data_IF_999345735281
#
_entry.id   IF_999345735281
#
_cell.length_a   1.000
_cell.length_b   1.000
_cell.length_c   1.000
_cell.angle_alpha   90.00
_cell.angle_beta   90.00
_cell.angle_gamma   90.00
#
_symmetry.space_group_name_H-M   'P 1'
#
loop_
_entity.id
_entity.type
_entity.pdbx_description
1 polymer ?
#
# COMPACT_ATOMS: atom_id res chain seq x y z
N UNK A 1 12.80 21.64 49.54
CA UNK A 1 12.02 22.17 48.14
C UNK A 1 13.05 21.74 46.63
N UNK A 2 13.88 21.82 47.21
CA UNK A 2 14.94 21.77 45.75
C UNK A 2 15.14 20.75 45.26
N UNK A 3 15.21 19.60 46.53
CA UNK A 3 15.30 17.57 46.03
C UNK A 3 14.17 17.59 44.62
N UNK A 4 12.61 18.11 45.06
CA UNK A 4 11.90 17.52 44.29
C UNK A 4 11.83 18.01 42.54
N UNK A 5 12.15 19.07 42.29
CA UNK A 5 12.94 19.88 41.64
C UNK A 5 13.91 19.51 40.43
N UNK A 6 14.78 18.87 41.41
CA UNK A 6 16.12 18.16 40.55
C UNK A 6 16.11 16.65 40.27
N UNK A 7 14.86 15.90 41.03
CA UNK A 7 14.51 14.52 40.54
C UNK A 7 13.78 14.59 39.39
N UNK A 8 12.55 15.59 38.77
CA UNK A 8 11.62 15.99 37.95
C UNK A 8 12.74 16.19 36.84
N UNK A 9 13.69 17.25 37.02
CA UNK A 9 14.40 17.56 35.94
C UNK A 9 15.51 15.93 35.00
N UNK A 10 15.78 15.20 35.86
CA UNK A 10 16.23 13.77 35.90
C UNK A 10 15.81 13.36 34.99
N UNK A 11 14.25 13.16 35.42
CA UNK A 11 13.13 12.21 34.89
C UNK A 11 12.66 12.65 33.23
N UNK A 12 12.85 14.04 33.74
CA UNK A 12 12.39 14.53 32.00
C UNK A 12 13.67 14.42 30.87
N UNK A 13 15.24 14.25 31.15
CA UNK A 13 16.23 13.99 30.83
C UNK A 13 16.33 12.58 30.78
N UNK A 14 15.92 11.82 31.27
CA UNK A 14 15.63 10.33 31.16
C UNK A 14 14.82 9.43 29.68
N UNK A 15 13.32 10.47 30.17
CA UNK A 15 12.58 10.70 29.17
C UNK A 15 12.80 10.91 27.84
N UNK A 16 13.71 12.07 27.85
CA UNK A 16 13.88 12.54 26.89
C UNK A 16 14.89 11.93 25.94
N UNK A 17 15.78 11.41 26.75
CA UNK A 17 17.15 10.30 25.97
C UNK A 17 16.24 8.88 25.20
N UNK A 18 15.33 8.80 26.20
CA UNK A 18 14.50 6.93 25.87
C UNK A 18 13.93 7.65 24.46
N UNK A 19 13.30 8.98 24.56
CA UNK A 19 12.62 9.72 22.99
C UNK A 19 13.35 9.03 22.15
N UNK A 20 14.93 9.68 22.21
CA UNK A 20 15.94 9.50 21.47
C UNK A 20 16.32 8.46 20.75
N UNK A 21 16.29 7.52 21.86
CA UNK A 21 17.01 6.48 21.61
C UNK A 21 15.82 5.50 21.11
N UNK A 22 14.18 5.38 21.28
CA UNK A 22 13.25 4.89 20.59
C UNK A 22 13.35 5.92 19.17
N UNK A 23 13.86 6.97 19.00
CA UNK A 23 13.48 7.66 17.21
C UNK A 23 14.65 6.93 16.63
N UNK A 24 15.47 7.12 17.17
CA UNK A 24 16.99 6.08 16.54
C UNK A 24 17.01 4.51 16.13
N UNK A 25 15.97 4.10 17.11
CA UNK A 25 15.89 2.61 17.39
C UNK A 25 14.82 1.98 16.22
N UNK A 26 13.52 3.52 15.73
CA UNK A 26 12.86 3.27 14.44
C UNK A 26 13.25 3.14 13.17
N UNK A 27 14.19 3.03 12.88
CA UNK A 27 14.78 2.73 11.56
C UNK A 27 16.30 1.94 11.71
N UNK A 28 15.82 0.72 12.43
CA UNK A 28 17.27 -0.26 12.75
C UNK A 28 16.45 -1.33 12.45
N UNK A 29 16.79 -1.99 10.72
CA UNK A 29 16.71 -2.74 9.96
C UNK A 29 16.79 -2.50 8.90
N UNK A 30 18.16 -2.24 7.85
CA UNK A 30 17.93 -2.55 6.42
C UNK A 30 17.65 -3.74 6.15
N UNK A 31 17.24 -4.13 4.88
CA UNK A 31 16.58 -4.86 4.22
C UNK A 31 17.97 -6.41 4.30
N UNK A 32 19.31 -5.05 4.32
CA UNK A 32 20.61 -6.26 4.64
C UNK A 32 20.61 -7.12 5.67
N UNK A 33 19.94 -6.48 7.01
CA UNK A 33 19.71 -6.77 8.45
C UNK A 33 18.82 -7.98 8.11
N UNK A 34 18.09 -7.78 7.53
CA UNK A 34 16.50 -8.85 7.31
C UNK A 34 17.30 -10.20 7.15
N UNK A 35 18.07 -9.99 5.88
CA UNK A 35 18.21 -11.11 4.91
C UNK A 35 19.24 -11.88 6.15
N UNK A 36 20.17 -10.97 6.45
CA UNK A 36 21.64 -11.79 7.48
C UNK A 36 20.60 -12.48 8.47
N UNK A 37 19.39 -12.03 9.53
CA UNK A 37 18.85 -12.63 10.37
C UNK A 37 17.90 -14.07 9.34
N UNK A 38 17.52 -14.00 8.36
CA UNK A 38 16.73 -15.15 7.89
C UNK A 38 17.94 -15.88 7.46
N UNK A 39 19.05 -15.76 6.95
CA UNK A 39 19.85 -16.64 6.73
C UNK A 39 20.33 -17.75 8.10
N UNK A 40 20.25 -16.67 9.06
CA UNK A 40 20.60 -17.16 10.31
C UNK A 40 19.33 -18.43 11.15
N UNK A 41 18.43 -18.01 10.74
CA UNK A 41 17.24 -18.65 10.66
C UNK A 41 17.40 -20.13 9.96
N UNK A 42 17.56 -19.71 8.88
CA UNK A 42 17.69 -21.26 8.36
C UNK A 42 18.66 -21.62 8.82
N UNK A 43 20.02 -21.79 9.20
CA UNK A 43 20.58 -22.17 9.24
C UNK A 43 20.45 -23.14 10.86
N UNK A 44 19.38 -22.98 11.89
CA UNK A 44 19.20 -23.75 12.67
C UNK A 44 18.36 -24.94 12.69
N UNK A 45 17.82 -25.00 11.06
CA UNK A 45 17.04 -26.03 11.03
C UNK A 45 17.29 -26.51 9.40
N UNK A 46 18.57 -27.35 9.60
CA UNK A 46 19.32 -28.36 8.32
C UNK A 46 19.13 -30.09 8.85
N UNK A 47 18.88 -30.79 8.18
CA UNK A 47 19.44 -31.53 7.61
C UNK A 47 19.06 -31.30 5.60
N UNK A 48 19.40 -30.37 4.66
CA UNK A 48 19.69 -31.16 3.35
C UNK A 48 18.51 -31.52 2.44
N UNK A 49 18.21 -30.72 1.45
CA UNK A 49 18.84 -31.28 0.40
C UNK A 49 19.24 -30.66 -1.08
N UNK A 50 20.01 -31.31 -1.12
CA UNK A 50 21.42 -31.21 -2.32
C UNK A 50 20.31 -32.03 -3.69
N UNK A 51 20.49 -31.42 -4.59
CA UNK A 51 19.96 -32.33 -6.22
C UNK A 51 20.24 -34.22 -6.50
N UNK A 52 19.18 -34.55 -7.76
CA UNK A 52 19.66 -35.45 -8.34
C UNK A 52 18.63 -36.92 -7.73
N UNK A 53 17.89 -38.04 -8.65
CA UNK A 53 17.86 -37.96 -9.69
C UNK A 53 16.31 -38.54 -10.29
N UNK A 54 15.71 -38.24 -11.51
CA UNK A 54 14.78 -38.87 -12.52
C UNK A 54 15.02 -40.59 -11.87
N UNK A 55 13.51 -40.83 -12.12
CA UNK A 55 12.76 -41.52 -13.36
C UNK A 55 11.33 -41.58 -13.79
N UNK A 56 10.54 -41.55 -14.18
CA UNK A 56 9.30 -41.97 -14.75
C UNK A 56 8.07 -41.71 -14.34
N UNK A 57 7.19 -41.23 -14.61
CA UNK A 57 5.74 -41.32 -14.96
C UNK A 57 4.87 -41.71 -13.96
N UNK A 58 4.16 -40.74 -13.71
CA UNK A 58 2.58 -40.18 -14.20
C UNK A 58 2.44 -38.93 -14.29
N UNK A 59 1.71 -38.47 -15.59
CA UNK A 59 1.23 -36.84 -15.87
C UNK A 59 0.95 -35.95 -14.98
N UNK A 60 1.30 -34.75 -14.45
CA UNK A 60 1.38 -33.80 -14.23
C UNK A 60 0.88 -32.57 -15.05
N UNK A 61 -0.26 -32.31 -15.43
CA UNK A 61 -0.55 -31.19 -15.74
C UNK A 61 0.06 -30.12 -14.60
N UNK A 62 0.90 -29.22 -14.50
CA UNK A 62 0.84 -27.83 -13.72
C UNK A 62 -0.21 -27.30 -13.70
N UNK A 63 -0.44 -27.47 -12.06
CA UNK A 63 -1.43 -26.76 -11.96
C UNK A 63 -1.40 -25.14 -12.67
N UNK A 64 -2.87 -24.48 -13.23
CA UNK A 64 -2.45 -23.17 -13.71
C UNK A 64 -2.81 -22.24 -12.56
N UNK A 65 -2.08 -22.31 -11.10
CA UNK A 65 -2.04 -21.39 -10.30
C UNK A 65 -0.84 -21.11 -10.23
N UNK A 66 0.25 -21.70 -10.28
CA UNK A 66 1.70 -21.55 -10.34
C UNK A 66 2.43 -20.53 -11.15
N UNK A 67 1.46 -20.75 -12.63
CA UNK A 67 1.81 -19.66 -13.76
C UNK A 67 1.11 -18.67 -13.23
N UNK A 68 0.05 -18.54 -12.30
CA UNK A 68 -0.44 -16.91 -12.57
C UNK A 68 0.46 -16.18 -11.35
N UNK A 69 1.29 -17.05 -10.42
CA UNK A 69 1.92 -16.06 -9.59
C UNK A 69 3.56 -16.12 -9.76
N UNK A 70 3.90 -16.28 -11.10
CA UNK A 70 5.18 -16.01 -11.43
C UNK A 70 5.18 -14.87 -12.80
N UNK A 71 3.70 -14.47 -12.76
CA UNK A 71 3.40 -13.27 -13.50
C UNK A 71 3.88 -11.60 -12.60
N UNK A 72 4.25 -10.94 -13.34
CA UNK A 72 5.16 -9.83 -12.90
C UNK A 72 3.64 -8.77 -12.61
N UNK A 73 2.78 -8.80 -11.10
CA UNK A 73 2.16 -8.23 -11.01
C UNK A 73 1.95 -6.82 -11.52
N UNK A 74 1.58 -6.13 -12.32
CA UNK A 74 1.18 -5.01 -12.80
C UNK A 74 0.42 -3.84 -12.06
N UNK A 75 1.78 -3.71 -11.35
CA UNK A 75 1.64 -2.45 -10.02
C UNK A 75 1.34 -1.58 -10.72
N UNK A 76 2.18 -1.35 -11.37
CA UNK A 76 2.74 0.19 -12.11
C UNK A 76 1.26 1.10 -12.68
N UNK A 77 0.31 -0.02 -13.31
CA UNK A 77 -0.73 0.64 -13.88
C UNK A 77 -1.80 1.20 -12.97
N UNK A 78 -2.08 0.65 -11.59
CA UNK A 78 -2.73 1.05 -10.81
C UNK A 78 -2.58 2.66 -10.09
N UNK A 79 -1.06 2.92 -9.62
CA UNK A 79 -0.79 3.56 -8.76
C UNK A 79 -0.61 4.42 -10.13
N UNK A 80 -0.57 5.21 -11.62
CA UNK A 80 -0.43 5.95 -12.25
C UNK A 80 -1.49 6.36 -12.44
N UNK A 81 -2.39 5.49 -12.63
CA UNK A 81 -4.22 5.95 -13.67
C UNK A 81 -4.50 6.94 -11.92
N UNK A 82 -4.32 6.59 -10.74
CA UNK A 82 -4.95 7.40 -9.39
C UNK A 82 -3.74 8.46 -9.64
N UNK A 83 -2.85 8.85 -9.80
CA UNK A 83 -2.46 9.65 -9.79
C UNK A 83 -2.57 11.09 -11.09
N UNK A 84 -3.08 10.44 -12.35
CA UNK A 84 -3.29 11.21 -13.21
C UNK A 84 -4.72 11.61 -13.21
N UNK A 85 -6.04 10.81 -12.58
CA UNK A 85 -6.97 11.18 -12.18
C UNK A 85 -6.96 12.31 -11.04
N UNK A 86 -6.18 12.01 -10.35
CA UNK A 86 -5.76 12.93 -9.03
C UNK A 86 -5.34 14.97 -9.40
N UNK A 87 -3.87 14.60 -10.44
CA UNK A 87 -3.84 15.80 -11.02
C UNK A 87 -4.73 16.43 -11.96
N UNK A 88 -5.64 15.42 -13.02
CA UNK A 88 -6.33 16.35 -14.06
C UNK A 88 -7.97 16.48 -13.50
N UNK A 89 -8.31 15.98 -12.62
CA UNK A 89 -9.71 16.18 -12.03
C UNK A 89 -9.61 16.74 -10.88
N UNK A 90 -8.75 16.73 -9.89
CA UNK A 90 -8.73 16.94 -8.84
C UNK A 90 -7.78 18.25 -8.20
N UNK A 91 -7.61 18.61 -8.86
CA UNK A 91 -6.56 19.90 -8.81
C UNK A 91 -5.07 19.44 -7.94
N UNK A 92 -4.40 18.04 -8.01
CA UNK A 92 -3.87 17.61 -7.79
C UNK A 92 -3.88 17.38 -5.98
N UNK A 93 -5.55 17.31 -5.29
CA UNK A 93 -5.87 17.15 -4.09
C UNK A 93 -5.76 16.13 -3.92
N UNK A 94 -4.54 15.10 -3.24
CA UNK A 94 -4.82 13.50 -3.13
C UNK A 94 -6.10 13.44 -2.08
N UNK A 95 -5.74 14.44 -1.06
CA UNK A 95 -6.85 14.34 0.00
C UNK A 95 -8.74 14.27 -0.24
N UNK A 96 -8.83 14.92 -1.42
CA UNK A 96 -9.88 15.00 -1.89
C UNK A 96 -10.37 13.89 -2.67
N UNK A 97 -9.37 13.63 -3.47
CA UNK A 97 -9.59 12.11 -4.16
C UNK A 97 -9.97 10.65 -3.41
N UNK A 98 -9.15 10.96 -2.44
CA UNK A 98 -9.19 9.88 -0.94
C UNK A 98 -10.59 10.28 0.02
N UNK A 99 -11.18 11.11 -0.18
CA UNK A 99 -12.73 11.37 0.41
C UNK A 99 -13.36 10.77 -0.26
N UNK A 100 -13.62 10.96 -1.58
CA UNK A 100 -13.99 10.70 -2.72
C UNK A 100 -14.54 9.40 -3.10
N UNK A 101 -13.50 8.71 -2.90
CA UNK A 101 -12.90 7.34 -2.98
C UNK A 101 -13.78 6.35 -1.81
N UNK A 102 -13.47 6.77 -0.58
CA UNK A 102 -14.06 6.02 0.64
C UNK A 102 -15.51 6.57 0.58
N UNK A 103 -16.08 7.78 -0.16
CA UNK A 103 -17.43 8.06 0.27
C UNK A 103 -18.13 6.58 -1.12
N UNK A 104 -17.28 6.62 -2.33
CA UNK A 104 -17.73 5.45 -3.43
C UNK A 104 -17.84 4.44 -2.73
N UNK A 105 -16.31 3.95 -2.19
CA UNK A 105 -16.16 2.52 -1.08
C UNK A 105 -17.61 2.08 -0.64
N UNK A 106 -18.48 3.34 0.15
CA UNK A 106 -19.87 3.10 0.69
C UNK A 106 -21.06 2.87 0.15
N UNK A 107 -21.19 3.17 -1.61
CA UNK A 107 -21.95 2.68 -2.46
C UNK A 107 -22.23 1.35 -2.55
N UNK A 108 -23.42 0.83 -2.94
CA UNK A 108 -24.15 -0.40 -2.78
C UNK A 108 -23.98 -1.03 -4.24
N UNK A 109 -23.90 -0.19 -5.10
CA UNK A 109 -24.07 -0.34 -6.81
C UNK A 109 -23.29 0.91 -7.57
N UNK A 110 -23.03 0.23 -8.83
CA UNK A 110 -22.35 0.94 -10.02
C UNK A 110 -23.45 2.31 -10.07
N UNK A 111 -24.38 2.45 -10.17
CA UNK A 111 -25.70 3.56 -10.86
C UNK A 111 -25.31 4.57 -9.67
N UNK A 112 -25.23 4.39 -8.44
CA UNK A 112 -25.51 4.84 -7.34
C UNK A 112 -23.88 5.75 -6.99
N UNK A 113 -23.14 5.22 -7.78
CA UNK A 113 -21.45 5.34 -7.24
C UNK A 113 -21.45 6.58 -8.67
N UNK A 114 -21.74 6.38 -9.99
CA UNK A 114 -21.88 7.35 -11.21
C UNK A 114 -22.69 8.14 -10.61
N UNK A 115 -23.92 8.34 -10.05
CA UNK A 115 -24.96 9.11 -9.57
C UNK A 115 -24.30 9.97 -8.65
N UNK A 116 -23.85 9.37 -7.75
CA UNK A 116 -22.67 10.42 -6.73
C UNK A 116 -22.08 11.35 -7.52
N UNK A 117 -20.78 10.90 -8.40
CA UNK A 117 -19.87 11.52 -9.22
C UNK A 117 -20.65 12.65 -9.87
N UNK A 118 -21.68 12.32 -10.51
CA UNK A 118 -22.28 13.51 -11.15
C UNK A 118 -23.11 14.52 -10.41
N UNK A 119 -23.87 14.42 -9.51
CA UNK A 119 -24.69 14.83 -8.98
C UNK A 119 -23.68 15.46 -7.42
N UNK A 120 -22.63 15.17 -7.06
CA UNK A 120 -22.05 15.20 -5.83
C UNK A 120 -20.85 15.99 -6.14
N UNK A 121 -20.07 15.28 -6.98
CA UNK A 121 -18.64 15.13 -7.35
C UNK A 121 -18.46 16.72 -8.61
N UNK A 122 -18.97 16.49 -9.33
CA UNK A 122 -19.37 17.01 -10.74
C UNK A 122 -19.28 18.73 -10.65
N UNK A 123 -20.44 19.02 -9.41
CA UNK A 123 -20.52 20.64 -9.21
C UNK A 123 -19.52 21.35 -8.72
N UNK A 124 -18.75 20.24 -8.03
CA UNK A 124 -17.89 21.25 -6.85
C UNK A 124 -15.99 21.28 -8.04
N UNK A 125 -16.36 20.84 -8.62
CA UNK A 125 -15.05 21.21 -10.11
C UNK A 125 -14.94 21.55 -11.01
N UNK A 126 -14.17 22.37 -11.52
CA UNK A 126 -14.53 22.88 -12.85
C UNK A 126 -13.60 21.80 -14.08
N UNK A 127 -14.71 20.59 -14.46
CA UNK A 127 -14.42 19.34 -15.43
C UNK A 127 -14.72 19.82 -17.45
N UNK A 128 -15.10 21.37 -17.26
CA UNK A 128 -15.92 21.58 -18.49
C UNK A 128 -14.98 21.01 -19.89
N UNK A 129 -13.40 21.58 -19.48
CA UNK A 129 -12.40 21.12 -20.40
C UNK A 129 -11.69 19.69 -20.42
N UNK A 130 -12.35 19.00 -19.65
CA UNK A 130 -11.75 17.55 -19.13
C UNK A 130 -12.69 16.50 -18.97
N UNK A 131 -13.57 16.84 -19.87
CA UNK A 131 -14.75 15.46 -20.23
C UNK A 131 -14.18 14.34 -20.47
N UNK A 132 -13.13 14.26 -21.43
CA UNK A 132 -12.38 12.65 -22.03
C UNK A 132 -11.52 12.67 -20.28
N UNK A 133 -11.34 13.17 -19.62
CA UNK A 133 -10.70 12.25 -18.40
C UNK A 133 -11.59 12.12 -17.15
N UNK A 134 -12.95 12.72 -17.14
CA UNK A 134 -14.07 12.34 -16.45
C UNK A 134 -14.96 11.35 -17.23
N UNK A 135 -14.72 10.95 -18.29
CA UNK A 135 -15.29 9.81 -19.35
C UNK A 135 -14.68 8.27 -18.56
N UNK A 136 -13.30 8.69 -18.59
CA UNK A 136 -12.23 7.60 -18.17
C UNK A 136 -12.26 6.86 -16.39
N UNK A 137 -12.53 8.51 -16.12
CA UNK A 137 -12.68 7.96 -14.20
C UNK A 137 -13.90 7.24 -14.03
N UNK A 138 -14.84 8.17 -14.83
CA UNK A 138 -16.08 7.13 -14.45
C UNK A 138 -16.41 5.15 -14.96
N UNK A 139 -15.78 5.17 -16.08
CA UNK A 139 -15.31 4.02 -16.80
C UNK A 139 -14.51 3.28 -15.43
N UNK A 140 -13.32 3.39 -15.21
CA UNK A 140 -12.81 3.34 -14.01
C UNK A 140 -13.33 3.02 -13.11
N UNK A 141 -14.47 3.94 -12.05
CA UNK A 141 -15.32 3.50 -11.35
C UNK A 141 -16.20 2.20 -11.44
N UNK A 142 -16.64 2.31 -12.95
CA UNK A 142 -17.87 1.21 -13.27
C UNK A 142 -16.86 0.58 -13.15
N UNK A 143 -15.70 -0.41 -13.65
CA UNK A 143 -15.12 -1.81 -13.17
C UNK A 143 -14.88 -1.69 -11.59
N UNK A 144 -14.93 -0.96 -11.13
CA UNK A 144 -14.80 -1.67 -9.05
C UNK A 144 -16.34 -1.80 -8.83
N UNK A 145 -17.45 -2.00 -9.56
CA UNK A 145 -18.61 -2.26 -9.02
C UNK A 145 -19.00 -3.40 -10.23
#
# INVERSE_FOLDING_TARGET
MEEEKVLKSNAEKALMSLAHEILRNRNRMSLSDIHDKAAAIMGIAEPETETQEMPAEIAETPPALEDVLHQPITEIAFETVCIDFTEKLFEGSNADFQRIMSMLNTKENKAEAITFIEQQVRPDYDWSDKEDYVAAFIAHISQLY
#
